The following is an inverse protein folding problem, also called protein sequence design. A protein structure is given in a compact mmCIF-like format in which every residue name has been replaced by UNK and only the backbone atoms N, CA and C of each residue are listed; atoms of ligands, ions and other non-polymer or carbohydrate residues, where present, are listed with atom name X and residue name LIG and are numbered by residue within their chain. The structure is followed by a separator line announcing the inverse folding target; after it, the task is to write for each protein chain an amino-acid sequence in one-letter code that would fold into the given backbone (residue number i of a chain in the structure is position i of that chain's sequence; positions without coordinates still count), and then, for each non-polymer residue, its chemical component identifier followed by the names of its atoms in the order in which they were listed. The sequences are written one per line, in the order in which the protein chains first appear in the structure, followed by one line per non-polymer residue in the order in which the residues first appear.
data_IF_371427845897
#
_entry.id   IF_371427845897
#
_cell.length_a   1.000
_cell.length_b   1.000
_cell.length_c   1.000
_cell.angle_alpha   90.00
_cell.angle_beta   90.00
_cell.angle_gamma   90.00
#
_symmetry.space_group_name_H-M   'P 1'
#
loop_
_entity.id
_entity.type
_entity.pdbx_description
1 polymer ?
#
# COMPACT_ATOMS: atom_id res chain seq x y z
N UNK A 1 -38.17 21.31 55.99
CA UNK A 1 -36.28 21.44 55.69
C UNK A 1 -36.45 22.01 54.21
N UNK A 2 -36.58 23.09 54.20
CA UNK A 2 -36.13 24.17 52.78
C UNK A 2 -34.19 23.06 52.29
N UNK A 3 -34.21 22.99 51.01
CA UNK A 3 -33.15 22.56 50.92
C UNK A 3 -32.55 24.14 50.77
N UNK A 4 -30.87 23.87 50.65
CA UNK A 4 -29.77 24.79 50.66
C UNK A 4 -29.58 25.46 49.09
N UNK A 5 -29.30 26.94 48.40
CA UNK A 5 -29.23 27.22 47.31
C UNK A 5 -27.89 27.26 46.77
N UNK A 6 -26.62 26.33 47.14
CA UNK A 6 -25.20 26.39 47.31
C UNK A 6 -24.99 25.63 46.27
N UNK A 7 -26.02 24.55 45.62
CA UNK A 7 -25.19 23.82 44.78
C UNK A 7 -25.13 24.10 43.42
N UNK A 8 -26.65 25.16 43.09
CA UNK A 8 -26.69 25.85 41.70
C UNK A 8 -25.98 26.87 41.76
N UNK A 9 -25.09 27.69 42.47
CA UNK A 9 -24.04 28.75 42.14
C UNK A 9 -22.65 27.73 41.53
N UNK A 10 -22.34 26.67 42.09
CA UNK A 10 -21.19 26.29 41.89
C UNK A 10 -21.12 25.99 40.63
N UNK A 11 -22.40 25.29 39.92
CA UNK A 11 -22.59 24.44 38.83
C UNK A 11 -22.06 25.90 37.57
N UNK A 12 -23.11 26.77 37.96
CA UNK A 12 -22.76 28.06 36.85
C UNK A 12 -21.21 28.44 36.76
N UNK A 13 -20.75 28.71 38.17
CA UNK A 13 -19.39 29.29 37.93
C UNK A 13 -18.48 27.99 37.21
N UNK A 14 -19.31 26.79 37.32
CA UNK A 14 -18.16 25.52 36.38
C UNK A 14 -18.17 25.85 35.04
N UNK A 15 -19.25 25.99 34.33
CA UNK A 15 -19.73 26.16 33.05
C UNK A 15 -18.88 27.55 32.76
N UNK A 16 -19.10 28.54 33.42
CA UNK A 16 -18.62 29.45 32.61
C UNK A 16 -16.94 29.58 32.74
N UNK A 17 -16.57 28.97 33.57
CA UNK A 17 -14.83 28.59 33.81
C UNK A 17 -14.50 27.96 32.14
N UNK A 18 -15.51 26.72 32.17
CA UNK A 18 -15.60 25.75 31.25
C UNK A 18 -15.79 26.28 29.90
N UNK A 19 -16.47 27.35 29.56
CA UNK A 19 -16.68 28.51 28.68
C UNK A 19 -15.78 29.34 27.89
N UNK A 20 -15.11 29.95 29.44
CA UNK A 20 -13.80 30.76 29.09
C UNK A 20 -12.23 30.16 28.62
N UNK A 21 -12.28 28.94 29.59
CA UNK A 21 -11.13 27.87 28.66
C UNK A 21 -11.27 27.65 27.71
N UNK A 22 -12.38 27.23 26.62
CA UNK A 22 -12.46 27.20 25.32
C UNK A 22 -12.53 28.23 24.98
N UNK A 23 -12.94 29.33 25.07
CA UNK A 23 -12.39 30.86 24.46
C UNK A 23 -11.39 30.93 24.56
N UNK A 24 -10.42 30.92 24.92
CA UNK A 24 -8.91 31.15 25.60
C UNK A 24 -8.00 30.25 24.14
N UNK A 25 -8.80 29.29 24.47
CA UNK A 25 -8.02 27.79 23.56
C UNK A 25 -8.48 28.09 22.04
N UNK A 26 -9.77 28.95 21.40
CA UNK A 26 -9.54 29.14 20.40
C UNK A 26 -9.19 30.56 20.11
N UNK A 27 -9.28 31.91 21.02
CA UNK A 27 -8.44 32.75 20.56
C UNK A 27 -6.47 32.44 20.21
N UNK A 28 -6.23 31.40 21.13
CA UNK A 28 -4.59 30.81 21.00
C UNK A 28 -4.47 30.30 19.48
N UNK A 29 -5.21 29.29 19.65
CA UNK A 29 -5.18 28.89 18.04
C UNK A 29 -5.28 29.53 17.05
N UNK A 30 -6.21 30.61 17.07
CA UNK A 30 -6.32 32.52 16.01
C UNK A 30 -5.07 32.88 16.16
N UNK A 31 -4.36 32.81 16.85
CA UNK A 31 -2.91 33.73 16.90
C UNK A 31 -1.69 32.41 16.49
N UNK A 32 -1.76 31.28 16.20
CA UNK A 32 -0.60 31.24 15.52
C UNK A 32 -0.63 30.74 13.93
N UNK A 33 -1.73 31.25 13.30
CA UNK A 33 -1.78 30.92 12.13
C UNK A 33 -1.41 32.48 11.06
N UNK A 34 0.15 33.01 11.21
CA UNK A 34 0.94 33.98 10.77
C UNK A 34 2.08 33.48 10.52
N UNK A 35 2.92 32.73 10.03
CA UNK A 35 4.26 33.03 9.63
C UNK A 35 4.53 33.25 7.79
N UNK A 36 4.19 34.27 7.25
CA UNK A 36 4.66 34.49 6.06
C UNK A 36 6.45 34.46 6.37
N UNK A 37 7.20 33.35 5.11
CA UNK A 37 8.52 32.81 4.62
C UNK A 37 8.18 33.83 3.04
N UNK A 38 8.89 33.97 2.69
CA UNK A 38 9.60 35.17 1.25
C UNK A 38 9.45 34.07 0.29
N UNK A 39 9.75 33.85 -0.82
CA UNK A 39 10.02 33.50 -2.03
C UNK A 39 11.01 33.80 -2.10
N UNK A 40 12.15 32.82 -1.82
CA UNK A 40 13.82 33.38 -2.58
C UNK A 40 13.58 32.16 -4.19
N UNK A 41 13.66 33.30 -4.62
CA UNK A 41 13.92 32.89 -6.35
C UNK A 41 15.24 33.15 -6.69
N UNK A 42 15.63 32.15 -7.25
CA UNK A 42 17.15 31.69 -7.77
C UNK A 42 17.21 32.47 -9.23
N UNK A 43 18.33 33.61 -9.01
CA UNK A 43 18.59 33.89 -10.34
C UNK A 43 19.14 32.97 -11.63
N UNK A 44 18.74 33.21 -12.49
CA UNK A 44 19.39 32.30 -14.08
C UNK A 44 20.46 31.50 -13.82
N UNK A 45 20.01 30.23 -14.46
CA UNK A 45 21.08 29.51 -14.78
C UNK A 45 21.13 28.76 -16.31
N UNK A 46 21.28 28.98 -17.54
CA UNK A 46 21.75 28.96 -18.60
C UNK A 46 21.13 27.17 -18.68
N UNK A 47 20.66 26.51 -18.85
CA UNK A 47 20.50 24.93 -19.60
C UNK A 47 20.55 24.93 -20.95
N UNK A 48 21.41 24.03 -21.45
CA UNK A 48 22.19 24.00 -22.82
C UNK A 48 20.52 22.79 -22.98
N UNK A 49 19.33 23.60 -24.09
CA UNK A 49 18.60 22.38 -23.90
C UNK A 49 18.80 21.51 -24.93
N UNK A 50 19.10 19.96 -24.87
CA UNK A 50 18.57 19.35 -25.36
C UNK A 50 17.49 19.11 -26.00
N UNK A 51 17.59 18.67 -27.23
CA UNK A 51 16.17 18.74 -27.87
C UNK A 51 15.29 17.72 -27.76
N UNK A 52 14.78 17.75 -26.43
CA UNK A 52 13.29 16.98 -26.46
C UNK A 52 12.17 16.56 -27.36
N UNK A 53 12.23 15.37 -28.43
CA UNK A 53 11.76 15.34 -29.29
C UNK A 53 9.90 15.18 -29.07
N UNK A 54 9.26 15.98 -29.00
CA UNK A 54 7.89 15.83 -29.47
C UNK A 54 7.33 15.31 -28.02
N UNK A 55 6.95 15.87 -26.81
CA UNK A 55 6.02 15.58 -25.91
C UNK A 55 4.84 16.33 -26.63
N UNK A 56 3.74 15.41 -27.08
CA UNK A 56 2.49 15.59 -27.37
C UNK A 56 2.12 16.65 -26.34
N UNK A 57 1.39 17.81 -26.57
CA UNK A 57 0.97 18.61 -25.35
C UNK A 57 -0.45 18.23 -25.02
N UNK A 58 -0.43 17.08 -23.95
CA UNK A 58 -1.20 16.42 -23.35
C UNK A 58 -1.40 17.17 -21.76
N UNK A 59 -2.50 17.79 -21.61
CA UNK A 59 -3.61 18.90 -20.68
C UNK A 59 -2.57 18.77 -19.36
N UNK A 60 -1.92 19.97 -19.18
CA UNK A 60 -1.73 20.48 -17.41
C UNK A 60 -2.36 20.42 -16.66
N UNK A 61 -3.61 19.53 -16.70
CA UNK A 61 -4.20 19.00 -15.56
C UNK A 61 -3.75 18.07 -14.81
N UNK A 62 -3.89 17.83 -13.34
CA UNK A 62 -3.71 17.25 -12.21
C UNK A 62 -4.42 15.57 -12.97
N UNK A 63 -3.77 14.39 -12.42
CA UNK A 63 -4.30 13.01 -13.10
C UNK A 63 -5.82 12.95 -11.85
N UNK A 64 -6.40 12.20 -12.53
CA UNK A 64 -7.95 12.32 -11.70
C UNK A 64 -7.48 11.37 -10.32
N UNK A 65 -6.92 9.87 -10.57
CA UNK A 65 -6.63 9.58 -9.47
C UNK A 65 -5.18 9.83 -8.63
N UNK A 66 -4.50 10.51 -9.05
CA UNK A 66 -3.28 11.53 -8.36
C UNK A 66 -4.72 12.79 -7.45
N UNK A 67 -5.34 13.13 -8.25
CA UNK A 67 -6.80 14.07 -7.22
C UNK A 67 -7.10 13.86 -5.97
N UNK A 68 -7.53 12.43 -6.50
CA UNK A 68 -8.64 11.63 -5.56
C UNK A 68 -7.63 11.27 -4.10
N UNK A 69 -6.20 10.42 -4.75
CA UNK A 69 -5.59 10.23 -4.01
C UNK A 69 -4.97 11.47 -2.99
N UNK A 70 -4.58 12.65 -3.15
CA UNK A 70 -4.71 13.71 -2.39
C UNK A 70 -5.92 14.04 -1.61
N UNK A 71 -7.25 14.37 -1.90
CA UNK A 71 -7.87 14.34 -1.18
C UNK A 71 -8.66 13.43 -0.42
N UNK A 72 -8.46 12.01 -0.28
CA UNK A 72 -8.45 11.34 0.66
C UNK A 72 -7.47 11.06 1.60
N UNK A 73 -6.20 11.60 1.20
CA UNK A 73 -4.95 11.67 2.02
C UNK A 73 -5.02 12.33 2.96
N UNK A 74 -5.51 14.01 2.35
CA UNK A 74 -4.91 14.74 3.36
C UNK A 74 -6.50 15.23 4.27
N UNK A 75 -7.45 14.49 3.73
CA UNK A 75 -8.83 14.27 4.56
C UNK A 75 -9.22 13.17 5.50
N UNK A 76 -8.41 12.09 5.73
CA UNK A 76 -8.07 11.11 6.11
C UNK A 76 -8.11 11.26 7.79
N UNK A 77 -8.18 10.57 8.54
CA UNK A 77 -7.72 10.83 10.13
C UNK A 77 -6.77 9.67 10.19
N UNK A 78 -7.19 8.25 9.64
CA UNK A 78 -6.24 6.82 8.80
C UNK A 78 -5.15 7.32 8.16
N UNK A 79 -3.73 7.17 8.34
CA UNK A 79 -2.47 6.60 8.19
C UNK A 79 -2.48 5.72 6.93
N UNK A 80 -2.14 5.02 6.19
CA UNK A 80 -1.21 3.92 5.48
C UNK A 80 -0.61 3.16 6.95
N UNK A 81 -0.42 1.86 6.72
CA UNK A 81 0.21 0.66 7.78
C UNK A 81 1.91 0.75 7.69
N UNK A 82 1.78 0.79 6.22
CA UNK A 82 3.59 1.01 5.27
C UNK A 82 4.14 2.28 6.13
N UNK A 83 4.99 2.67 6.82
CA UNK A 83 6.29 4.04 7.32
C UNK A 83 6.40 4.84 5.80
N UNK A 84 6.72 5.98 6.07
CA UNK A 84 7.31 6.54 4.82
C UNK A 84 8.62 5.81 4.61
N UNK A 85 9.70 5.45 5.22
CA UNK A 85 10.84 4.92 4.99
C UNK A 85 9.96 3.75 4.31
N UNK A 86 9.84 2.43 4.56
CA UNK A 86 8.94 1.41 3.92
C UNK A 86 8.82 2.27 2.48
N UNK A 87 7.76 3.12 2.54
CA UNK A 87 6.91 3.60 0.96
C UNK A 87 8.56 4.11 0.19
N UNK A 88 9.08 4.51 1.15
CA UNK A 88 10.30 5.45 -0.17
C UNK A 88 10.86 4.26 -1.19
N UNK A 89 11.01 2.86 -0.69
CA UNK A 89 11.90 1.91 -1.11
C UNK A 89 10.77 1.52 -2.42
N UNK A 90 9.75 1.15 -2.34
CA UNK A 90 8.61 1.15 -3.59
C UNK A 90 8.89 2.09 -4.44
N UNK A 91 8.80 3.40 -3.84
CA UNK A 91 8.31 4.47 -4.59
C UNK A 91 9.64 5.12 -5.43
N UNK A 92 10.89 4.84 -5.12
CA UNK A 92 12.35 5.09 -6.01
C UNK A 92 12.03 3.80 -6.92
N UNK A 93 11.33 2.58 -7.07
CA UNK A 93 11.63 1.71 -7.84
C UNK A 93 10.38 2.37 -9.17
N UNK A 94 9.36 2.28 -8.34
CA UNK A 94 7.69 3.65 -8.88
C UNK A 94 8.91 4.66 -9.90
N UNK A 95 9.28 5.56 -9.25
CA UNK A 95 9.75 6.32 -10.05
C UNK A 95 10.31 6.35 -11.48
N UNK A 96 11.29 5.30 -11.10
CA UNK A 96 11.89 4.93 -12.69
C UNK A 96 11.04 3.89 -13.46
N UNK A 97 10.27 3.17 -12.96
CA UNK A 97 9.58 2.05 -14.14
C UNK A 97 8.35 2.67 -14.33
N UNK A 98 7.58 3.23 -13.51
CA UNK A 98 5.94 3.87 -14.13
C UNK A 98 6.29 4.42 -15.42
N UNK A 99 5.25 4.50 -16.19
CA UNK A 99 4.16 3.69 -15.90
C UNK A 99 4.42 2.05 -16.37
N UNK A 100 4.03 0.99 -15.40
CA UNK A 100 4.65 -0.37 -15.26
C UNK A 100 2.83 -0.85 -14.97
N UNK A 101 3.55 -2.30 -15.04
CA UNK A 101 2.48 -3.38 -14.39
C UNK A 101 2.98 -3.52 -13.78
N UNK A 102 2.14 -3.28 -11.86
CA UNK A 102 2.24 -3.58 -10.61
C UNK A 102 1.31 -4.50 -10.19
N UNK A 103 1.49 -5.36 -9.61
CA UNK A 103 0.51 -6.35 -8.56
C UNK A 103 0.91 -5.92 -7.26
N UNK A 104 -0.30 -6.05 -6.60
CA UNK A 104 -0.37 -6.08 -4.87
C UNK A 104 -1.21 -6.74 -4.16
N UNK A 105 -0.74 -8.18 -3.83
CA UNK A 105 -1.09 -8.65 -2.88
C UNK A 105 -1.58 -7.69 -1.46
N UNK A 106 -3.10 -7.27 -1.84
CA UNK A 106 -3.28 -6.17 0.08
C UNK A 106 -4.31 -5.54 -0.94
N UNK A 107 -5.54 -4.81 -0.65
CA UNK A 107 -6.13 -3.91 -0.90
C UNK A 107 -6.33 -3.13 0.20
N UNK A 108 -5.94 -1.82 0.74
CA UNK A 108 -6.01 -1.32 1.83
C UNK A 108 -5.56 0.57 1.74
N UNK A 109 -5.62 0.73 2.39
CA UNK A 109 -5.90 2.24 2.69
C UNK A 109 -4.38 3.16 2.18
N UNK A 110 -2.93 2.22 1.73
CA UNK A 110 -2.48 2.71 0.69
C UNK A 110 -2.63 2.02 -0.78
N UNK A 111 -3.33 1.63 -0.91
CA UNK A 111 -3.80 1.39 -2.23
C UNK A 111 -4.03 2.62 -3.03
N UNK A 112 -4.18 3.43 -3.02
CA UNK A 112 -4.99 4.86 -3.63
C UNK A 112 -3.20 5.67 -4.18
N UNK A 113 -2.46 5.45 -3.08
CA UNK A 113 -1.07 5.62 -3.21
C UNK A 113 -0.70 5.01 -4.18
N UNK A 114 -0.78 3.76 -4.02
CA UNK A 114 0.30 2.61 -5.08
C UNK A 114 -0.62 3.03 -6.93
N UNK A 115 -1.87 3.40 -6.65
CA UNK A 115 -2.31 3.50 -7.82
C UNK A 115 -1.90 4.67 -8.26
N UNK A 116 -2.02 6.01 -7.85
CA UNK A 116 -1.28 6.71 -8.19
C UNK A 116 0.32 7.31 -8.54
N UNK A 117 0.96 6.89 -7.69
CA UNK A 117 2.49 6.72 -7.90
C UNK A 117 2.62 5.37 -9.39
N UNK A 118 1.83 4.91 -9.77
CA UNK A 118 2.17 4.03 -10.71
C UNK A 118 0.90 4.77 -11.68
N UNK A 119 0.63 6.29 -11.73
CA UNK A 119 -0.07 6.99 -12.83
C UNK A 119 0.23 6.50 -14.47
N UNK A 120 -0.79 5.92 -15.61
CA UNK A 120 -0.45 5.70 -16.59
C UNK A 120 -0.22 4.18 -16.71
N UNK A 121 0.07 3.93 -15.65
CA UNK A 121 -0.01 2.10 -15.85
C UNK A 121 -0.88 1.10 -14.85
N UNK A 122 -0.89 0.07 -15.09
CA UNK A 122 -1.87 -0.88 -14.80
C UNK A 122 -1.48 -1.34 -13.12
N UNK A 123 -2.83 -0.72 -12.51
CA UNK A 123 -2.28 -1.67 -10.49
C UNK A 123 -3.05 -2.36 -10.52
N UNK A 124 -3.26 -3.83 -9.88
CA UNK A 124 -4.16 -4.88 -9.62
C UNK A 124 -3.78 -5.01 -8.05
N UNK A 125 -4.83 -5.51 -7.53
CA UNK A 125 -5.18 -5.48 -6.01
C UNK A 125 -5.77 -6.97 -5.68
N UNK A 126 -4.98 -7.48 -4.96
CA UNK A 126 -5.36 -8.78 -4.39
C UNK A 126 -5.50 -9.24 -3.05
N UNK A 127 -7.27 -9.60 -3.00
CA UNK A 127 -7.04 -9.41 -1.54
C UNK A 127 -7.73 -10.37 -1.00
N UNK A 128 -7.95 -11.01 0.45
CA UNK A 128 -8.77 -12.07 0.99
C UNK A 128 -10.23 -11.73 1.04
N UNK A 129 -10.66 -10.92 2.07
CA UNK A 129 -12.11 -10.57 1.89
C UNK A 129 -13.25 -9.84 1.08
N UNK A 130 -13.56 -10.75 0.60
CA UNK A 130 -14.84 -10.25 -0.53
C UNK A 130 -15.45 -9.09 -0.23
N UNK A 131 -15.95 -9.01 0.91
CA UNK A 131 -16.84 -8.08 1.75
C UNK A 131 -15.80 -6.74 1.37
N UNK A 132 -14.53 -6.93 2.10
CA UNK A 132 -14.00 -5.96 1.59
C UNK A 132 -13.64 -4.76 0.37
N UNK A 133 -13.47 -6.08 -0.46
CA UNK A 133 -13.29 -5.89 -1.66
C UNK A 133 -14.82 -4.99 -2.14
N UNK A 134 -15.73 -5.34 -2.50
CA UNK A 134 -16.93 -4.64 -2.31
C UNK A 134 -17.29 -3.27 -1.76
N UNK A 135 -16.65 -3.22 -0.66
CA UNK A 135 -16.61 -1.91 -0.29
C UNK A 135 -15.78 -0.90 -0.86
N UNK A 136 -14.32 -1.27 -1.15
CA UNK A 136 -13.61 -0.55 -1.65
C UNK A 136 -14.02 -0.08 -2.86
N UNK A 137 -14.58 -0.97 -3.81
CA UNK A 137 -14.85 -0.62 -5.64
C UNK A 137 -15.92 0.20 -5.35
N UNK A 138 -16.74 -0.30 -4.58
CA UNK A 138 -17.85 1.36 -4.44
C UNK A 138 -17.28 2.19 -4.27
N UNK A 139 -16.49 3.16 -3.55
CA UNK A 139 -16.04 3.86 -2.91
C UNK A 139 -14.83 4.84 -3.52
N UNK A 140 -13.81 3.59 -4.40
CA UNK A 140 -12.63 3.81 -5.14
C UNK A 140 -13.12 2.68 -6.63
N UNK A 141 -13.70 3.05 -7.30
CA UNK A 141 -14.32 2.30 -8.46
C UNK A 141 -12.82 2.21 -9.82
N UNK A 142 -11.88 3.21 -9.58
CA UNK A 142 -10.94 3.20 -10.39
C UNK A 142 -9.81 1.78 -9.43
N UNK A 143 -10.23 1.20 -8.26
CA UNK A 143 -9.15 0.10 -7.89
C UNK A 143 -9.34 -0.93 -8.62
N UNK A 144 -8.57 -1.78 -9.75
CA UNK A 144 -8.62 -2.61 -10.14
C UNK A 144 -8.46 -3.83 -8.79
N UNK A 145 -9.27 -4.21 -8.67
CA UNK A 145 -9.23 -5.51 -7.25
C UNK A 145 -9.71 -7.07 -7.45
N UNK A 146 -9.24 -8.12 -6.94
CA UNK A 146 -9.90 -9.45 -6.84
C UNK A 146 -9.75 -10.06 -5.85
N UNK A 147 -10.71 -11.04 -6.08
CA UNK A 147 -10.81 -11.78 -4.51
C UNK A 147 -9.32 -12.94 -4.42
N UNK A 148 -9.02 -13.23 -3.69
CA UNK A 148 -7.97 -14.30 -4.11
C UNK A 148 -8.29 -15.00 -2.16
N UNK A 149 -8.58 -16.72 -2.19
CA UNK A 149 -8.24 -17.56 -1.50
C UNK A 149 -7.41 -18.14 -0.75
N UNK A 150 -6.56 -17.89 0.26
CA UNK A 150 -5.69 -18.15 1.19
C UNK A 150 -5.79 -19.75 1.68
N UNK A 151 -5.09 -21.07 1.43
CA UNK A 151 -5.61 -21.74 1.78
C UNK A 151 -4.59 -22.49 3.21
N UNK A 152 -3.35 -21.33 2.80
CA UNK A 152 -2.03 -22.18 4.32
C UNK A 152 -2.61 -21.13 5.47
N UNK A 153 -2.18 -21.68 6.69
CA UNK A 153 -2.12 -20.75 7.97
C UNK A 153 -0.55 -20.73 8.19
N UNK A 154 -0.56 -19.46 9.01
CA UNK A 154 0.63 -19.60 9.58
C UNK A 154 1.34 -20.26 9.93
N UNK A 155 0.62 -21.40 10.86
CA UNK A 155 1.09 -22.23 11.66
C UNK A 155 1.68 -23.43 10.74
N UNK A 156 1.19 -23.44 9.40
CA UNK A 156 1.80 -24.38 8.78
C UNK A 156 3.17 -24.17 8.08
N UNK A 157 3.97 -22.30 8.96
CA UNK A 157 4.66 -22.17 7.67
C UNK A 157 6.46 -23.21 7.76
N UNK A 158 6.22 -23.72 9.49
CA UNK A 158 7.67 -24.79 8.59
C UNK A 158 7.33 -25.91 7.83
N UNK A 159 6.03 -26.89 8.26
CA UNK A 159 5.61 -27.53 6.86
C UNK A 159 5.61 -27.38 5.51
N UNK A 160 5.22 -26.47 5.23
CA UNK A 160 4.97 -25.61 3.67
C UNK A 160 7.00 -25.34 3.09
N UNK A 161 7.52 -24.46 4.42
CA UNK A 161 8.92 -24.18 4.10
C UNK A 161 9.68 -25.72 3.92
N UNK A 162 9.53 -26.50 4.52
CA UNK A 162 10.18 -27.49 3.70
C UNK A 162 10.07 -28.57 2.50
N UNK A 163 8.50 -28.55 2.50
CA UNK A 163 7.88 -28.75 1.33
C UNK A 163 8.34 -27.69 0.42
N UNK A 164 8.63 -26.28 0.34
CA UNK A 164 9.21 -25.50 -0.93
C UNK A 164 10.55 -25.73 -1.59
N UNK A 165 10.80 -26.34 -0.16
CA UNK A 165 12.26 -26.89 -0.55
C UNK A 165 12.42 -28.15 -1.76
N UNK A 166 11.45 -29.07 -1.79
CA UNK A 166 11.00 -30.52 -2.91
C UNK A 166 11.52 -29.92 -3.86
N UNK A 167 11.45 -31.40 -4.76
CA UNK A 167 11.64 -31.29 -6.48
C UNK A 167 10.22 -30.13 -6.96
N UNK A 168 9.22 -30.83 -6.62
CA UNK A 168 7.73 -30.13 -6.95
C UNK A 168 8.06 -28.59 -6.85
N UNK A 169 8.96 -27.84 -6.36
CA UNK A 169 8.56 -26.39 -5.93
C UNK A 169 9.60 -25.56 -6.64
N UNK A 170 10.76 -26.28 -7.38
CA UNK A 170 11.73 -25.53 -7.79
C UNK A 170 12.03 -25.78 -9.66
N UNK A 171 10.87 -26.07 -10.02
CA UNK A 171 10.71 -25.79 -11.32
C UNK A 171 10.44 -24.69 -11.85
N UNK A 172 11.08 -24.14 -12.87
CA UNK A 172 10.05 -23.22 -13.28
C UNK A 172 9.26 -23.22 -14.59
N UNK A 173 8.13 -23.28 -14.15
CA UNK A 173 6.92 -22.90 -14.46
C UNK A 173 5.41 -22.03 -14.07
N UNK A 174 5.16 -21.89 -15.23
CA UNK A 174 3.39 -21.55 -15.11
C UNK A 174 3.22 -21.59 -14.12
N UNK A 175 2.80 -20.30 -12.98
CA UNK A 175 1.91 -20.39 -11.75
C UNK A 175 0.86 -21.06 -11.74
N UNK A 176 0.28 -20.97 -12.66
CA UNK A 176 -1.29 -21.61 -12.58
C UNK A 176 -0.99 -23.55 -12.46
N UNK A 177 -0.17 -23.67 -13.37
CA UNK A 177 0.12 -25.10 -13.46
C UNK A 177 1.51 -26.00 -12.26
N UNK A 178 1.13 -25.35 -11.33
CA UNK A 178 2.65 -25.08 -10.55
C UNK A 178 2.01 -26.64 -9.57
N UNK A 179 2.86 -27.48 -10.10
CA UNK A 179 2.64 -28.50 -8.62
C UNK A 179 3.19 -28.81 -7.29
N UNK A 180 3.65 -27.51 -6.81
CA UNK A 180 4.13 -26.95 -5.20
C UNK A 180 2.93 -26.32 -4.52
N UNK A 181 2.88 -27.17 -3.69
CA UNK A 181 2.07 -26.74 -2.23
C UNK A 181 1.60 -25.24 -1.56
N UNK A 182 2.93 -24.27 -2.26
CA UNK A 182 2.85 -23.08 -1.92
C UNK A 182 2.71 -22.13 -3.51
N UNK A 183 2.23 -22.76 -4.53
CA UNK A 183 1.78 -22.25 -5.16
C UNK A 183 0.11 -22.10 -5.21
N UNK A 184 -0.20 -20.66 -5.55
CA UNK A 184 -1.49 -20.05 -5.38
C UNK A 184 -2.06 -20.36 -6.54
N UNK A 185 -3.26 -21.55 -6.39
CA UNK A 185 -4.20 -21.55 -7.57
C UNK A 185 -5.80 -20.60 -7.32
N UNK A 186 -6.43 -20.33 -8.73
CA UNK A 186 -7.56 -19.52 -8.71
C UNK A 186 -7.31 -18.35 -8.81
N UNK A 187 -6.31 -17.82 -9.30
CA UNK A 187 -6.30 -16.60 -9.53
C UNK A 187 -6.92 -16.27 -10.61
N UNK A 188 -7.21 -14.85 -11.07
CA UNK A 188 -7.83 -14.65 -12.34
C UNK A 188 -6.51 -14.81 -13.24
N UNK A 189 -7.38 -15.06 -14.53
CA UNK A 189 -6.54 -15.74 -15.82
C UNK A 189 -5.10 -14.36 -16.17
N UNK A 190 -5.81 -13.04 -15.84
CA UNK A 190 -5.04 -11.99 -16.69
C UNK A 190 -4.00 -11.94 -15.29
N UNK A 191 -4.02 -12.45 -14.18
CA UNK A 191 -2.78 -12.21 -13.07
C UNK A 191 -1.88 -12.83 -13.76
N UNK A 192 -1.93 -14.18 -14.18
CA UNK A 192 -0.89 -14.91 -14.60
C UNK A 192 -0.34 -15.08 -15.97
N UNK A 193 -1.37 -14.14 -16.50
CA UNK A 193 -0.92 -13.65 -18.43
C UNK A 193 -0.20 -12.71 -18.23
N UNK A 194 -0.16 -11.19 -17.25
CA UNK A 194 0.75 -10.44 -17.32
C UNK A 194 2.09 -10.20 -16.79
N UNK A 195 3.02 -9.95 -16.91
CA UNK A 195 4.29 -9.82 -17.11
C UNK A 195 4.34 -8.58 -16.21
N UNK A 196 4.81 -9.16 -14.55
CA UNK A 196 4.64 -7.80 -13.60
C UNK A 196 6.05 -7.04 -13.96
N UNK A 197 6.00 -5.84 -13.95
CA UNK A 197 7.46 -5.26 -13.85
C UNK A 197 7.35 -4.99 -12.12
N UNK A 198 6.44 -4.66 -11.09
CA UNK A 198 6.62 -4.67 -9.74
C UNK A 198 5.54 -5.58 -8.87
N UNK A 199 6.22 -6.60 -7.85
CA UNK A 199 5.08 -6.96 -6.89
C UNK A 199 5.39 -6.76 -5.65
N UNK A 200 4.34 -5.87 -4.72
CA UNK A 200 4.16 -5.96 -3.47
C UNK A 200 3.25 -7.25 -2.77
N UNK A 201 3.82 -7.90 -1.86
CA UNK A 201 3.47 -8.69 -1.38
C UNK A 201 2.91 -8.22 0.29
N UNK A 202 2.03 -7.80 0.70
CA UNK A 202 1.53 -6.77 2.03
C UNK A 202 0.26 -7.39 2.25
N UNK A 203 -0.33 -8.60 2.03
CA UNK A 203 -1.56 -9.44 2.37
C UNK A 203 -0.87 -11.50 2.03
N UNK A 204 -1.59 -11.88 2.93
CA UNK A 204 -2.81 -12.26 3.43
C UNK A 204 -2.49 -11.63 4.67
N UNK A 205 -3.21 -11.46 5.85
CA UNK A 205 -3.24 -11.13 7.16
C UNK A 205 -1.93 -11.36 7.98
N UNK A 206 -1.75 -12.68 8.02
CA UNK A 206 -0.58 -13.04 8.69
C UNK A 206 -0.53 -13.16 10.13
N UNK A 207 -1.09 -12.07 11.12
CA UNK A 207 -0.79 -11.39 12.26
C UNK A 207 -1.14 -12.69 13.67
N UNK A 208 -1.90 -13.97 13.31
CA UNK A 208 -2.19 -15.02 14.24
C UNK A 208 -1.94 -16.46 13.38
N UNK A 209 -1.27 -17.14 14.21
CA UNK A 209 -1.79 -18.86 13.81
C UNK A 209 -2.63 -19.09 12.86
N UNK A 210 -3.93 -19.01 13.34
CA UNK A 210 -5.15 -19.79 12.67
C UNK A 210 -5.15 -18.45 10.91
N UNK A 211 -4.21 -17.60 10.92
CA UNK A 211 -4.44 -16.53 10.30
C UNK A 211 -3.97 -17.12 8.60
N UNK A 212 -4.63 -16.66 7.32
CA UNK A 212 -3.88 -17.07 6.38
C UNK A 212 -2.53 -16.07 5.95
N UNK A 213 -1.42 -17.04 5.96
CA UNK A 213 -0.24 -16.26 6.29
C UNK A 213 0.57 -15.96 4.67
N UNK A 214 1.64 -15.26 4.28
CA UNK A 214 2.31 -14.77 3.37
C UNK A 214 3.15 -15.27 2.61
N UNK A 215 3.09 -17.11 2.99
CA UNK A 215 3.85 -18.12 2.74
C UNK A 215 3.45 -17.98 0.98
N UNK A 216 2.77 -18.50 0.61
CA UNK A 216 1.91 -18.90 -0.68
C UNK A 216 2.40 -17.08 -1.64
N UNK A 217 1.60 -16.51 -0.87
CA UNK A 217 2.14 -14.94 -1.42
C UNK A 217 3.25 -14.61 -1.89
N UNK A 218 4.25 -15.01 -1.02
CA UNK A 218 5.80 -14.53 -1.30
C UNK A 218 6.18 -15.96 -2.41
N UNK A 219 6.04 -17.32 -2.57
CA UNK A 219 6.22 -18.27 -3.51
C UNK A 219 5.61 -17.50 -4.99
N UNK A 220 4.70 -17.15 -4.79
CA UNK A 220 4.20 -16.87 -6.24
C UNK A 220 4.43 -16.01 -7.04
N UNK A 221 4.95 -14.76 -6.28
CA UNK A 221 5.14 -13.80 -6.26
C UNK A 221 6.57 -13.97 -6.93
N UNK A 222 7.12 -15.18 -6.47
CA UNK A 222 8.92 -15.40 -7.20
C UNK A 222 8.65 -15.74 -8.76
N UNK A 223 8.01 -16.80 -8.36
CA UNK A 223 7.49 -17.58 -9.10
C UNK A 223 7.29 -17.29 -10.63
N UNK A 224 6.34 -15.92 -10.46
CA UNK A 224 5.75 -14.53 -11.17
C UNK A 224 6.91 -14.03 -12.12
N UNK A 225 7.86 -13.68 -10.62
CA UNK A 225 8.95 -13.25 -11.53
C UNK A 225 9.99 -13.76 -12.09
N UNK A 226 9.98 -15.13 -11.93
CA UNK A 226 10.99 -15.88 -12.27
C UNK A 226 10.89 -16.74 -13.94
N UNK A 227 9.11 -16.48 -14.32
CA UNK A 227 8.83 -16.79 -15.28
C UNK A 227 8.48 -15.78 -16.30
N UNK A 228 8.81 -14.53 -16.10
CA UNK A 228 9.27 -13.20 -17.00
C UNK A 228 10.57 -14.03 -18.03
N UNK A 229 10.16 -14.08 -19.16
CA UNK A 229 11.02 -14.26 -20.65
C UNK A 229 12.20 -13.48 -20.61
N UNK A 230 11.72 -11.63 -20.42
CA UNK A 230 12.49 -10.78 -20.52
C UNK A 230 12.33 -9.20 -20.02
N UNK A 231 13.45 -9.31 -18.93
CA UNK A 231 13.38 -8.24 -17.83
C UNK A 231 13.59 -8.39 -16.49
N UNK A 232 12.97 -7.73 -15.48
CA UNK A 232 13.54 -7.87 -14.41
C UNK A 232 12.16 -7.27 -13.61
N UNK A 233 11.60 -7.94 -12.73
CA UNK A 233 10.40 -7.82 -11.55
C UNK A 233 10.97 -7.70 -10.36
N UNK A 234 10.62 -6.30 -9.68
CA UNK A 234 10.94 -5.84 -8.05
C UNK A 234 10.25 -6.52 -7.54
N UNK A 235 10.26 -7.27 -6.15
CA UNK A 235 9.09 -7.73 -5.31
C UNK A 235 9.55 -7.56 -4.54
N UNK A 236 8.47 -7.01 -3.45
CA UNK A 236 8.88 -6.34 -2.05
C UNK A 236 7.98 -6.77 -1.22
N UNK A 237 8.05 -7.47 -0.01
CA UNK A 237 7.75 -7.77 1.06
C UNK A 237 7.35 -7.15 2.64
N UNK A 238 6.24 -7.17 2.48
CA UNK A 238 5.62 -5.89 3.98
C UNK A 238 6.17 -7.00 5.14
N UNK A 239 6.46 -6.34 6.21
CA UNK A 239 6.26 -7.10 7.70
C UNK A 239 7.47 -7.88 7.90
N UNK A 240 8.76 -7.93 6.70
CA UNK A 240 9.43 -8.58 7.27
C UNK A 240 10.18 -8.55 8.61
N UNK A 241 10.22 -8.12 9.37
CA UNK A 241 10.47 -8.21 10.63
C UNK A 241 10.07 -9.43 11.96
N UNK A 242 8.87 -10.11 11.20
CA UNK A 242 8.49 -11.39 11.27
C UNK A 242 8.98 -12.38 10.59
N UNK A 243 8.77 -13.53 11.51
CA UNK A 243 9.73 -14.62 11.26
C UNK A 243 9.53 -15.34 9.81
N UNK A 244 8.09 -15.73 9.69
CA UNK A 244 7.64 -16.40 8.50
C UNK A 244 8.17 -15.33 6.94
N UNK A 245 7.93 -14.25 7.01
CA UNK A 245 7.74 -13.28 5.78
C UNK A 245 9.32 -13.63 5.59
N UNK A 246 10.30 -13.27 6.82
CA UNK A 246 11.50 -13.24 6.13
C UNK A 246 12.11 -14.36 5.88
N UNK A 247 11.74 -15.42 6.35
CA UNK A 247 12.51 -16.95 6.27
C UNK A 247 12.14 -17.40 4.93
N UNK A 248 10.54 -16.93 4.51
CA UNK A 248 10.00 -17.61 2.75
C UNK A 248 10.75 -16.60 1.84
N UNK A 249 10.92 -15.04 2.39
CA UNK A 249 11.66 -13.83 1.17
C UNK A 249 13.00 -14.64 1.38
N UNK A 250 13.89 -14.90 2.34
CA UNK A 250 15.57 -15.39 2.23
C UNK A 250 15.26 -16.68 1.41
N UNK A 251 14.31 -17.28 1.40
CA UNK A 251 14.34 -19.08 0.53
C UNK A 251 13.73 -18.43 -1.08
N UNK A 252 12.28 -18.22 -0.81
CA UNK A 252 11.94 -17.98 -2.17
C UNK A 252 12.50 -16.48 -3.14
N UNK A 253 12.89 -15.52 -2.53
CA UNK A 253 13.43 -14.43 -3.37
C UNK A 253 14.78 -14.37 -3.33
N UNK A 254 15.71 -13.82 -4.50
CA UNK A 254 16.98 -12.65 -4.26
C UNK A 254 16.55 -11.53 -3.45
N UNK A 255 17.98 -11.44 -3.10
CA UNK A 255 18.12 -10.50 -2.43
C UNK A 255 18.07 -9.05 -3.41
N UNK A 256 17.58 -8.00 -2.86
CA UNK A 256 17.36 -6.58 -2.98
C UNK A 256 18.63 -5.86 -3.51
N UNK A 257 18.89 -5.57 -4.72
CA UNK A 257 19.72 -5.08 -5.14
C UNK A 257 19.86 -2.72 -4.95
#
# INVERSE_FOLDING_TARGET
MRPKPHRLSNLKILIIGVFVAFLLLFVLRSSFSSSNSDAFLPKDSKIVIGRAENCSRTCGKIPPSLAQALIHYTTSTITPQQTLKEIKVTSRVLQKKSPCNFLVFGLGHDSLMWAALNHGGRTIFLDEDAVWIEQIRRRFPMLESYHVTYDSKVNQAEELMEAGKGPECTAIVDARYSMCQLGLKGLPGEVYDIKWDLIMVDAPTGYHDEAPGRMTAIYTAGMMARNRADGETDVFVHDVNRVVEDKFSKEFLCDGT
#
